data_IF_441650397664
#
_entry.id   IF_441650397664
#
_cell.length_a   1.000
_cell.length_b   1.000
_cell.length_c   1.000
_cell.angle_alpha   90.00
_cell.angle_beta   90.00
_cell.angle_gamma   90.00
#
_symmetry.space_group_name_H-M   'P 1'
#
loop_
_entity.id
_entity.type
_entity.pdbx_description
1 polymer ?
#
# COMPACT_ATOMS: atom_id res chain seq x y z
N UNK A 1 47.91 3.93 -19.81
CA UNK A 1 46.78 3.53 -20.11
C UNK A 1 46.00 3.90 -21.37
N UNK A 2 45.67 3.30 -22.61
CA UNK A 2 44.76 4.15 -23.77
C UNK A 2 43.55 4.74 -22.85
N UNK A 3 43.68 5.88 -23.39
CA UNK A 3 41.97 6.40 -23.49
C UNK A 3 40.69 5.79 -23.16
N UNK A 4 41.03 4.86 -24.01
CA UNK A 4 39.43 3.91 -24.32
C UNK A 4 39.48 3.42 -23.03
N UNK A 5 40.19 3.02 -22.38
CA UNK A 5 39.65 1.99 -21.23
C UNK A 5 39.54 3.03 -20.31
N UNK A 6 40.03 4.78 -19.78
CA UNK A 6 39.51 5.51 -19.53
C UNK A 6 38.14 5.48 -19.37
N UNK A 7 37.73 5.70 -20.44
CA UNK A 7 36.00 6.34 -21.00
C UNK A 7 35.48 4.96 -20.66
N UNK A 8 35.63 3.54 -20.63
CA UNK A 8 34.97 2.15 -20.76
C UNK A 8 34.65 2.41 -19.51
N UNK A 9 35.73 2.67 -18.12
CA UNK A 9 35.68 2.52 -17.01
C UNK A 9 34.89 3.60 -16.22
N UNK A 10 34.82 5.02 -16.29
CA UNK A 10 33.86 6.09 -16.43
C UNK A 10 32.30 5.66 -16.62
N UNK A 11 32.00 4.92 -17.73
CA UNK A 11 30.63 4.53 -18.22
C UNK A 11 29.70 3.23 -17.41
N UNK A 12 31.12 2.38 -17.02
CA UNK A 12 30.43 1.41 -15.84
C UNK A 12 30.17 1.65 -14.91
N UNK A 13 31.44 2.48 -14.21
CA UNK A 13 30.99 3.44 -13.32
C UNK A 13 29.45 4.07 -12.89
N UNK A 14 28.98 4.91 -13.86
CA UNK A 14 27.74 5.66 -14.02
C UNK A 14 26.72 4.83 -14.17
N UNK A 15 26.91 3.60 -14.92
CA UNK A 15 25.53 3.02 -14.77
C UNK A 15 25.73 1.63 -13.39
N UNK A 16 26.52 1.95 -12.98
CA UNK A 16 27.00 0.54 -11.61
C UNK A 16 26.23 2.06 -10.60
N UNK A 17 26.35 3.21 -10.40
CA UNK A 17 25.94 4.27 -9.60
C UNK A 17 24.53 4.67 -9.81
N UNK A 18 24.37 4.63 -10.92
CA UNK A 18 22.37 4.62 -11.28
C UNK A 18 21.64 3.66 -10.83
N UNK A 19 22.40 2.64 -11.23
CA UNK A 19 21.39 1.21 -10.36
C UNK A 19 21.41 1.04 -9.07
N UNK A 20 22.60 1.61 -8.24
CA UNK A 20 22.74 1.45 -6.84
C UNK A 20 22.17 2.94 -6.54
N UNK A 21 21.19 3.62 -6.66
CA UNK A 21 20.85 5.01 -6.54
C UNK A 21 19.25 4.61 -6.96
N UNK A 22 19.13 3.68 -7.95
CA UNK A 22 17.35 3.41 -8.31
C UNK A 22 17.35 2.12 -7.27
N UNK A 23 18.15 0.96 -6.63
CA UNK A 23 17.82 0.36 -5.67
C UNK A 23 18.06 0.72 -4.42
N UNK A 24 18.46 2.14 -4.10
CA UNK A 24 18.35 2.58 -2.48
C UNK A 24 16.82 3.52 -2.72
N UNK A 25 16.55 4.11 -3.60
CA UNK A 25 14.99 4.70 -4.00
C UNK A 25 14.00 3.72 -3.14
N UNK A 26 14.10 2.23 -3.47
CA UNK A 26 13.08 1.39 -3.48
C UNK A 26 13.35 0.55 -2.48
N UNK A 27 13.96 0.48 -1.22
CA UNK A 27 13.31 0.52 0.25
C UNK A 27 12.57 1.57 0.82
N UNK A 28 11.28 0.57 0.79
CA UNK A 28 10.14 1.19 1.19
C UNK A 28 10.13 1.29 2.84
N UNK A 29 10.03 1.95 3.71
CA UNK A 29 10.12 1.75 5.65
C UNK A 29 8.69 2.07 5.66
N UNK A 30 7.88 1.85 6.34
CA UNK A 30 6.53 1.63 7.34
C UNK A 30 6.30 1.74 8.96
N UNK A 31 5.44 2.49 8.99
CA UNK A 31 5.43 2.39 10.82
C UNK A 31 4.93 0.75 10.96
N UNK A 32 4.99 0.64 12.31
CA UNK A 32 4.35 -0.26 12.90
C UNK A 32 2.29 -0.58 12.96
N UNK A 33 2.11 0.98 12.57
CA UNK A 33 0.37 1.03 12.70
C UNK A 33 0.30 1.57 10.87
N UNK A 34 1.40 0.86 10.10
CA UNK A 34 0.59 0.80 8.89
C UNK A 34 0.76 -0.73 8.00
N UNK A 35 0.36 -0.44 7.00
CA UNK A 35 0.60 -2.07 6.42
C UNK A 35 0.79 -1.08 4.89
N UNK A 36 2.26 -2.17 4.16
CA UNK A 36 2.44 -2.10 2.90
C UNK A 36 2.02 -2.82 1.93
N UNK A 37 0.90 -2.37 1.14
CA UNK A 37 0.56 -3.21 -0.06
C UNK A 37 1.16 -3.51 -0.91
N UNK A 38 1.93 -4.32 -1.90
CA UNK A 38 2.88 -4.66 -2.42
C UNK A 38 2.29 -5.29 -3.81
N UNK A 39 1.94 -4.49 -4.85
CA UNK A 39 0.65 -5.11 -5.72
C UNK A 39 1.70 -4.84 -6.97
N UNK A 40 1.39 -5.81 -8.07
CA UNK A 40 2.18 -5.65 -9.36
C UNK A 40 3.18 -6.89 -9.86
N UNK A 41 3.22 -7.39 -8.63
CA UNK A 41 3.92 -8.95 -8.94
C UNK A 41 3.51 -10.16 -9.84
N UNK A 42 4.18 -11.43 -9.53
CA UNK A 42 3.74 -12.46 -9.71
C UNK A 42 2.36 -12.83 -9.16
N UNK A 43 1.29 -12.78 -9.80
CA UNK A 43 -0.08 -13.59 -9.31
C UNK A 43 0.40 -14.89 -7.92
N UNK A 44 0.01 -14.78 -6.74
CA UNK A 44 -0.20 -15.52 -5.73
C UNK A 44 -1.45 -15.93 -4.93
N UNK A 45 -1.25 -17.78 -5.22
CA UNK A 45 -2.41 -17.88 -4.94
C UNK A 45 -2.75 -17.89 -3.63
N UNK A 46 -3.93 -17.45 -2.80
CA UNK A 46 -3.87 -17.23 -1.37
C UNK A 46 -5.17 -18.04 -0.94
N UNK A 47 -5.09 -19.25 0.11
CA UNK A 47 -6.12 -19.38 0.52
C UNK A 47 -7.20 -18.33 1.62
N UNK A 48 -8.49 -18.42 1.22
CA UNK A 48 -9.22 -17.58 2.11
C UNK A 48 -9.84 -18.63 3.32
N UNK A 49 -10.15 -18.14 4.53
CA UNK A 49 -10.73 -18.84 5.26
C UNK A 49 -11.82 -19.55 4.77
N UNK A 50 -12.68 -19.51 4.02
CA UNK A 50 -13.19 -20.49 3.36
C UNK A 50 -13.02 -21.84 2.77
N UNK A 51 -11.83 -21.64 2.74
CA UNK A 51 -11.46 -22.89 1.44
C UNK A 51 -10.78 -22.43 -0.04
N UNK A 52 -11.74 -21.24 -0.54
CA UNK A 52 -11.47 -20.92 -1.63
C UNK A 52 -10.30 -20.10 -2.06
N UNK A 53 -9.19 -20.36 -3.06
CA UNK A 53 -8.21 -20.35 -3.73
C UNK A 53 -8.25 -18.94 -4.65
N UNK A 54 -8.27 -17.76 -4.20
CA UNK A 54 -8.10 -16.49 -5.02
C UNK A 54 -6.32 -16.81 -5.69
N UNK A 55 -6.44 -15.88 -6.56
CA UNK A 55 -4.96 -15.49 -7.08
C UNK A 55 -4.92 -14.07 -7.02
N UNK A 56 -4.39 -13.37 -6.37
CA UNK A 56 -4.04 -12.18 -5.83
C UNK A 56 -2.83 -11.48 -6.18
N UNK A 57 -2.68 -10.37 -6.77
CA UNK A 57 -1.52 -10.16 -7.67
C UNK A 57 -0.75 -9.12 -6.45
N UNK A 58 -1.03 -8.84 -5.43
CA UNK A 58 -0.60 -8.07 -4.41
C UNK A 58 -0.20 -8.91 -2.88
N UNK A 59 0.86 -8.80 -2.23
CA UNK A 59 1.52 -9.04 -0.78
C UNK A 59 1.27 -7.92 0.08
N UNK A 60 0.78 -8.19 1.32
CA UNK A 60 0.54 -7.39 2.41
C UNK A 60 1.49 -7.88 3.67
N UNK A 61 2.11 -6.53 4.11
CA UNK A 61 3.24 -6.68 5.15
C UNK A 61 2.67 -5.62 6.17
N UNK A 62 2.33 -6.27 7.36
CA UNK A 62 1.89 -4.95 8.90
C UNK A 62 3.73 -4.59 9.06
N UNK A 63 3.64 -3.37 9.26
CA UNK A 63 5.12 -2.74 9.69
C UNK A 63 6.19 -3.32 8.95
N UNK A 64 7.06 -2.81 9.66
CA UNK A 64 8.63 -2.92 8.93
C UNK A 64 9.11 -2.18 7.66
N UNK A 65 10.04 -3.05 6.91
CA UNK A 65 10.66 -2.46 5.83
C UNK A 65 10.59 -3.37 4.99
N UNK A 66 10.14 -3.68 3.87
CA UNK A 66 10.27 -4.54 2.39
C UNK A 66 10.42 -3.53 0.85
N UNK A 67 11.50 -4.83 0.32
CA UNK A 67 12.13 -4.08 -0.92
C UNK A 67 10.94 -4.42 -1.85
N UNK A 68 10.47 -3.58 -2.49
CA UNK A 68 9.49 -3.39 -3.34
C UNK A 68 10.70 -4.08 -4.71
N UNK A 69 10.30 -4.05 -6.12
CA UNK A 69 10.69 -4.06 -7.17
C UNK A 69 10.30 -3.21 -8.28
N UNK A 70 11.47 -2.11 -8.30
CA UNK A 70 10.78 -0.87 -9.33
C UNK A 70 9.96 -0.25 -10.51
N UNK A 71 10.50 -1.60 -11.29
CA UNK A 71 9.48 -1.91 -12.49
C UNK A 71 8.51 -2.48 -12.29
N UNK A 72 8.29 -3.29 -11.34
CA UNK A 72 7.07 -4.83 -11.97
C UNK A 72 6.11 -4.56 -10.34
N UNK A 73 6.82 -3.93 -9.46
CA UNK A 73 5.45 -3.89 -8.33
C UNK A 73 5.56 -2.20 -7.74
N UNK A 74 4.12 -2.22 -7.30
CA UNK A 74 3.89 -1.08 -6.89
C UNK A 74 3.90 -1.23 -5.72
N UNK A 75 4.22 0.01 -4.37
CA UNK A 75 3.56 0.41 -3.19
C UNK A 75 2.58 0.85 -2.66
N UNK A 76 2.38 0.80 -2.46
CA UNK A 76 0.91 1.37 -1.47
C UNK A 76 0.87 1.34 0.24
N UNK A 77 0.44 2.38 0.30
CA UNK A 77 0.52 2.17 2.28
C UNK A 77 -1.11 2.53 2.52
N UNK A 78 -1.53 1.26 3.55
CA UNK A 78 -2.33 1.86 4.29
C UNK A 78 -2.46 1.83 5.51
N UNK A 79 -2.73 2.97 6.31
CA UNK A 79 -2.78 3.10 7.57
C UNK A 79 -3.69 2.60 8.55
N UNK A 80 -3.48 1.61 9.31
CA UNK A 80 -4.06 0.87 10.47
C UNK A 80 -4.18 2.10 11.67
N UNK A 81 -4.39 3.26 11.62
CA UNK A 81 -4.61 4.40 12.47
C UNK A 81 -6.29 4.90 12.39
N UNK A 82 -6.67 5.17 13.97
CA UNK A 82 -7.79 5.56 13.74
C UNK A 82 -8.54 6.84 12.76
N UNK A 83 -9.35 6.47 11.46
CA UNK A 83 -10.01 7.98 10.67
C UNK A 83 -11.04 8.35 10.90
N UNK A 84 -11.27 9.78 11.23
CA UNK A 84 -12.91 10.19 11.59
C UNK A 84 -13.59 10.28 10.30
N UNK A 85 -15.07 9.49 10.22
CA UNK A 85 -15.96 10.00 9.25
C UNK A 85 -16.90 10.62 9.74
N UNK A 86 -17.24 11.83 9.02
CA UNK A 86 -17.80 13.27 9.55
C UNK A 86 -19.39 12.60 8.08
N UNK A 87 -20.25 12.29 9.09
CA UNK A 87 -21.74 12.27 8.32
C UNK A 87 -22.31 13.67 8.51
N UNK A 88 -22.35 14.36 7.30
CA UNK A 88 -23.22 15.90 7.40
C UNK A 88 -24.64 15.20 6.49
N UNK A 89 -25.90 15.24 7.32
CA UNK A 89 -26.87 14.85 6.58
C UNK A 89 -27.60 16.62 6.54
N UNK A 90 -28.02 17.16 5.30
CA UNK A 90 -28.53 18.63 5.54
C UNK A 90 -30.07 18.70 5.62
N UNK A 91 -30.50 17.22 5.34
CA UNK A 91 -31.91 18.13 5.82
C UNK A 91 -32.87 16.03 5.33
N UNK A 92 -32.90 15.43 6.27
CA UNK A 92 -33.79 14.06 6.10
C UNK A 92 -34.85 14.05 6.64
N UNK A 93 -36.09 13.87 6.23
CA UNK A 93 -37.38 13.34 6.96
C UNK A 93 -37.07 12.51 8.03
N UNK A 94 -37.36 12.65 8.81
CA UNK A 94 -38.00 11.32 9.90
C UNK A 94 -39.48 10.95 9.22
N UNK A 95 -39.52 9.48 9.86
CA UNK A 95 -40.72 8.53 9.30
C UNK A 95 -42.05 9.60 10.05
N UNK A 96 -42.02 10.59 10.67
CA UNK A 96 -42.62 11.34 10.90
C UNK A 96 -43.24 12.95 10.32
N UNK A 97 -42.48 12.61 9.12
CA UNK A 97 -42.75 14.17 8.62
C UNK A 97 -41.71 15.03 8.91
N UNK A 98 -41.16 15.46 9.82
CA UNK A 98 -40.22 16.26 10.70
C UNK A 98 -38.97 16.69 10.25
N UNK A 99 -38.74 17.78 9.36
CA UNK A 99 -36.88 17.55 8.65
C UNK A 99 -36.31 17.94 9.81
N UNK A 100 -35.03 17.25 10.09
CA UNK A 100 -34.16 16.93 10.77
C UNK A 100 -32.57 17.05 10.15
N UNK A 101 -31.79 17.90 10.83
CA UNK A 101 -29.91 18.08 10.01
C UNK A 101 -29.64 17.05 10.83
N UNK A 102 -28.45 16.04 11.00
CA UNK A 102 -27.74 15.48 11.56
C UNK A 102 -26.53 16.12 11.42
N UNK A 103 -25.69 16.09 12.34
CA UNK A 103 -24.35 15.93 11.96
C UNK A 103 -23.69 14.54 13.37
N UNK A 104 -22.98 13.80 12.35
CA UNK A 104 -22.38 12.45 13.71
C UNK A 104 -20.87 12.48 12.66
N UNK A 105 -20.01 12.46 14.16
CA UNK A 105 -18.59 12.11 13.96
C UNK A 105 -18.98 10.98 14.43
N UNK A 106 -17.75 9.81 13.23
CA UNK A 106 -17.41 8.04 14.13
C UNK A 106 -15.87 7.92 13.40
N UNK A 107 -15.35 7.40 14.86
CA UNK A 107 -14.17 6.72 14.43
C UNK A 107 -14.01 5.53 14.35
N UNK A 108 -12.98 5.03 13.11
CA UNK A 108 -13.34 3.59 12.50
C UNK A 108 -11.99 3.33 12.22
N UNK A 109 -11.46 2.25 12.74
CA UNK A 109 -10.35 1.70 12.30
C UNK A 109 -10.48 0.57 11.51
N UNK A 110 -9.54 0.14 10.61
CA UNK A 110 -9.16 -1.40 9.89
C UNK A 110 -8.52 -2.07 11.15
N UNK A 111 -9.47 -2.90 11.51
CA UNK A 111 -8.84 -5.00 12.03
C UNK A 111 -7.45 -5.14 11.91
N UNK A 112 -6.58 -5.28 12.23
CA UNK A 112 -5.04 -5.86 11.95
C UNK A 112 -5.23 -7.73 11.65
N UNK A 113 -6.20 -7.87 11.01
CA UNK A 113 -6.50 -9.77 10.84
C UNK A 113 -6.17 -9.60 9.00
N UNK A 114 -5.51 -10.61 8.77
CA UNK A 114 -5.37 -10.36 7.69
C UNK A 114 -6.40 -10.51 6.47
N UNK A 115 -7.45 -10.71 6.39
CA UNK A 115 -8.31 -10.88 6.28
C UNK A 115 -9.15 -9.31 5.75
N UNK A 116 -9.24 -8.96 7.02
CA UNK A 116 -9.35 -7.54 7.04
C UNK A 116 -8.66 -6.45 6.23
N UNK A 117 -7.43 -6.89 6.32
CA UNK A 117 -6.42 -5.54 5.50
C UNK A 117 -6.56 -6.17 4.26
N UNK A 118 -7.11 -7.32 3.32
CA UNK A 118 -7.03 -7.64 2.14
C UNK A 118 -8.54 -6.75 1.67
N UNK A 119 -9.06 -7.00 2.54
CA UNK A 119 -10.87 -6.50 2.06
C UNK A 119 -10.48 -4.85 1.88
N UNK A 120 -9.97 -4.01 2.76
CA UNK A 120 -9.76 -2.92 2.92
C UNK A 120 -8.82 -2.38 1.66
N UNK A 121 -7.87 -3.50 1.27
CA UNK A 121 -6.76 -3.10 0.28
C UNK A 121 -7.37 -3.76 -1.55
N UNK A 122 -8.70 -3.88 -1.23
CA UNK A 122 -9.58 -4.10 -2.62
C UNK A 122 -10.69 -3.49 -2.95
N UNK A 123 -10.51 -2.20 -1.68
CA UNK A 123 -11.51 -1.06 -1.89
C UNK A 123 -10.84 0.35 -2.27
#
# INVERSE_FOLDING_TARGET
MPVETLVTIGIVAAIVAVVIIAFARQYRKVGPNEVLIVSGGLKRTVVEPDGTRKKIGYRTHIGGGTFVLPLIERAEVLPLEVFTVEVKTSEVLTSQGIPIAIEGTSQVRVKTDDHSIRLAAEL
#
